data_IF_988118576297
#
_entry.id   IF_988118576297
#
_cell.length_a   1.000
_cell.length_b   1.000
_cell.length_c   1.000
_cell.angle_alpha   90.00
_cell.angle_beta   90.00
_cell.angle_gamma   90.00
#
_symmetry.space_group_name_H-M   'P 1'
#
loop_
_entity.id
_entity.type
_entity.pdbx_description
1 polymer ?
#
# COMPACT_ATOMS: atom_id res chain seq x y z
N UNK A 1 -12.07 10.80 -8.92
CA UNK A 1 -11.62 9.07 -8.70
C UNK A 1 -10.05 9.15 -7.84
N UNK A 2 -9.40 10.42 -8.32
CA UNK A 2 -8.33 10.82 -7.64
C UNK A 2 -8.64 10.92 -5.80
N UNK A 3 -9.31 10.90 -5.30
CA UNK A 3 -9.14 10.78 -3.90
C UNK A 3 -9.33 9.29 -3.31
N UNK A 4 -10.36 8.66 -4.01
CA UNK A 4 -10.48 7.07 -3.61
C UNK A 4 -9.56 6.02 -4.22
N UNK A 5 -8.57 6.15 -5.07
CA UNK A 5 -7.71 5.40 -5.39
C UNK A 5 -6.97 5.65 -3.86
N UNK A 6 -6.25 7.17 -4.25
CA UNK A 6 -5.45 7.28 -3.11
C UNK A 6 -5.59 6.96 -1.79
N UNK A 7 -7.03 7.01 -1.21
CA UNK A 7 -7.44 6.60 0.07
C UNK A 7 -7.76 5.02 0.53
N UNK A 8 -7.72 4.50 -0.72
CA UNK A 8 -8.25 3.19 -0.50
C UNK A 8 -6.33 2.50 -0.42
N UNK A 9 -5.69 3.07 -1.77
CA UNK A 9 -4.15 2.28 -1.26
C UNK A 9 -3.80 3.16 -0.23
N UNK A 10 -3.53 3.99 0.10
CA UNK A 10 -2.78 4.38 1.50
C UNK A 10 -3.70 4.31 2.86
N UNK A 11 -4.74 3.24 2.61
CA UNK A 11 -5.43 2.52 3.78
C UNK A 11 -4.31 1.40 4.07
N UNK A 12 -4.47 0.77 3.09
CA UNK A 12 -3.74 -0.71 2.88
C UNK A 12 -2.36 -0.72 3.41
N UNK A 13 -1.45 0.42 3.08
CA UNK A 13 -0.19 0.65 3.35
C UNK A 13 -0.51 0.85 4.98
N UNK A 14 -1.13 1.66 5.45
CA UNK A 14 -1.65 1.92 6.68
C UNK A 14 -1.50 1.23 7.68
N UNK A 15 -2.02 0.21 7.42
CA UNK A 15 -2.59 -1.02 7.90
C UNK A 15 -1.24 -1.72 8.48
N UNK A 16 -0.40 -1.81 7.51
CA UNK A 16 0.95 -2.38 7.55
C UNK A 16 1.77 -1.84 8.50
N UNK A 17 1.99 -0.24 7.97
CA UNK A 17 2.48 0.03 8.69
C UNK A 17 2.05 0.35 10.19
N UNK A 18 1.11 0.44 10.56
CA UNK A 18 0.32 0.55 12.21
C UNK A 18 0.53 -0.82 13.00
N UNK A 19 0.30 -1.66 12.23
CA UNK A 19 0.62 -3.10 12.44
C UNK A 19 2.01 -2.98 12.81
N UNK A 20 3.46 -2.92 12.46
CA UNK A 20 4.12 -2.92 12.55
C UNK A 20 4.96 -2.23 14.08
N UNK A 21 3.93 -0.96 14.12
CA UNK A 21 4.36 -0.14 15.32
C UNK A 21 3.49 -0.51 16.85
N UNK A 22 2.19 -1.17 16.11
CA UNK A 22 1.57 -2.26 17.15
C UNK A 22 2.36 -2.96 17.75
N UNK A 23 2.94 -3.98 16.95
CA UNK A 23 3.80 -5.04 17.35
C UNK A 23 5.13 -4.97 18.16
N UNK A 24 5.57 -3.44 17.55
CA UNK A 24 7.15 -3.48 18.56
C UNK A 24 6.44 -2.55 19.73
N UNK A 25 5.45 -1.87 19.83
CA UNK A 25 4.76 -0.70 20.72
C UNK A 25 4.51 -1.27 22.16
N UNK A 26 3.85 -2.95 21.90
CA UNK A 26 3.63 -3.72 22.80
C UNK A 26 4.04 -4.87 23.53
N UNK A 27 5.82 -5.10 22.50
CA UNK A 27 6.55 -5.88 22.39
C UNK A 27 7.97 -5.37 23.23
N UNK A 28 7.96 -3.88 22.96
CA UNK A 28 9.26 -3.26 23.63
C UNK A 28 9.07 -1.96 23.91
N UNK A 29 7.96 -1.46 24.29
CA UNK A 29 7.30 -0.48 24.85
C UNK A 29 7.14 0.92 23.70
N UNK A 30 6.13 1.80 23.92
CA UNK A 30 5.80 2.45 23.46
C UNK A 30 6.28 4.30 23.00
N UNK A 31 7.40 4.13 23.58
CA UNK A 31 8.44 5.39 23.91
C UNK A 31 9.34 5.83 22.44
N UNK A 32 9.96 5.20 22.16
CA UNK A 32 10.88 4.09 21.29
C UNK A 32 10.38 4.32 19.65
N UNK A 33 9.42 3.25 19.55
CA UNK A 33 8.71 3.05 18.02
C UNK A 33 7.86 4.16 17.74
N UNK A 34 7.08 4.78 18.45
CA UNK A 34 6.42 5.87 18.24
C UNK A 34 7.97 7.57 17.49
N UNK A 35 8.89 7.50 18.37
CA UNK A 35 9.92 8.30 17.88
C UNK A 35 10.11 7.86 16.80
N UNK A 36 10.34 6.43 16.60
CA UNK A 36 10.72 5.82 14.50
C UNK A 36 9.66 6.23 13.75
N UNK A 37 8.57 6.29 14.20
CA UNK A 37 7.39 6.54 13.71
C UNK A 37 6.98 8.38 12.89
N UNK A 38 7.16 9.22 14.04
CA UNK A 38 7.33 10.37 14.13
C UNK A 38 8.72 10.95 12.83
N UNK A 39 9.79 10.32 13.34
CA UNK A 39 11.02 10.52 12.02
C UNK A 39 10.51 9.85 10.64
N UNK A 40 9.82 8.86 10.30
CA UNK A 40 9.85 8.53 9.19
C UNK A 40 8.50 9.29 8.53
N UNK A 41 7.68 9.54 8.75
CA UNK A 41 6.52 10.41 8.73
C UNK A 41 7.29 11.85 8.23
N UNK A 42 7.83 12.45 9.30
CA UNK A 42 8.38 13.56 8.78
C UNK A 42 9.15 13.45 7.55
N UNK A 43 10.53 12.28 7.40
CA UNK A 43 11.13 11.83 6.17
C UNK A 43 10.23 11.96 4.93
N UNK A 44 9.09 11.51 5.36
CA UNK A 44 8.36 11.14 4.24
C UNK A 44 7.75 12.16 3.37
N UNK A 45 7.11 13.19 4.25
CA UNK A 45 6.67 14.25 4.34
C UNK A 45 7.28 15.07 3.39
N UNK A 46 8.68 15.06 4.02
CA UNK A 46 9.61 16.37 3.30
C UNK A 46 10.09 15.83 1.45
N UNK A 47 10.29 14.42 1.63
CA UNK A 47 10.07 13.51 0.23
C UNK A 47 8.89 14.19 -1.04
N UNK A 48 7.36 14.06 0.19
CA UNK A 48 6.57 14.53 -0.63
C UNK A 48 6.50 15.92 -1.49
N UNK A 49 7.09 16.87 -0.33
CA UNK A 49 7.32 18.36 -0.70
C UNK A 49 8.73 18.63 -1.98
N UNK A 50 9.74 17.86 -1.43
CA UNK A 50 10.69 18.10 -2.87
C UNK A 50 10.53 17.33 -3.76
N UNK A 51 10.19 16.27 -4.03
CA UNK A 51 10.10 15.20 -5.12
C UNK A 51 8.65 15.61 -5.68
N UNK A 52 7.53 15.92 -4.87
CA UNK A 52 5.86 16.25 -5.57
C UNK A 52 5.58 17.53 -6.67
N UNK A 53 6.60 18.45 -5.84
CA UNK A 53 6.89 19.71 -6.51
C UNK A 53 7.77 19.69 -7.52
N UNK A 54 8.70 18.89 -7.60
CA UNK A 54 9.73 19.26 -8.68
C UNK A 54 9.48 18.45 -9.88
N UNK A 55 8.93 16.87 -9.31
CA UNK A 55 8.39 15.91 -11.04
C UNK A 55 6.94 16.70 -11.74
N UNK A 56 6.15 17.45 -10.78
CA UNK A 56 5.15 18.46 -11.49
C UNK A 56 5.31 19.36 -12.28
N UNK A 57 6.60 19.78 -11.89
CA UNK A 57 6.74 21.27 -12.69
C UNK A 57 7.85 21.14 -13.68
N UNK A 58 8.77 19.77 -13.57
CA UNK A 58 10.26 19.57 -14.45
C UNK A 58 9.61 18.97 -15.86
N UNK A 59 8.85 17.91 -15.35
CA UNK A 59 8.62 16.63 -16.10
C UNK A 59 7.78 16.35 -17.56
N UNK A 60 7.40 16.27 -18.43
CA UNK A 60 6.10 16.34 -19.24
C UNK A 60 5.35 15.60 -18.75
N UNK A 61 4.07 15.69 -19.34
CA UNK A 61 3.16 14.93 -18.96
C UNK A 61 3.02 13.63 -19.29
N UNK A 62 3.03 13.41 -20.73
CA UNK A 62 3.23 12.05 -21.31
C UNK A 62 4.80 11.31 -20.35
N UNK A 63 5.33 11.58 -20.60
CA UNK A 63 6.94 10.92 -19.82
C UNK A 63 6.18 10.66 -17.96
N UNK A 64 5.60 11.26 -17.19
CA UNK A 64 5.17 11.36 -16.28
C UNK A 64 4.16 10.54 -16.29
N UNK A 65 3.15 10.04 -17.31
CA UNK A 65 2.29 8.89 -17.26
C UNK A 65 3.07 7.67 -17.70
N UNK A 66 3.75 7.81 -18.00
CA UNK A 66 4.81 6.50 -18.65
C UNK A 66 5.22 5.81 -17.49
N UNK A 67 5.82 6.76 -16.67
CA UNK A 67 6.91 6.29 -15.73
C UNK A 67 5.94 5.80 -14.31
N UNK A 68 5.15 6.75 -14.41
CA UNK A 68 4.10 6.56 -13.12
C UNK A 68 3.14 5.39 -13.23
N UNK A 69 2.53 5.85 -14.73
CA UNK A 69 1.63 4.32 -15.23
C UNK A 69 2.45 3.06 -14.57
N UNK A 70 3.90 2.62 -15.25
CA UNK A 70 4.29 1.76 -15.54
C UNK A 70 4.81 0.69 -13.53
N UNK A 71 5.22 2.06 -12.84
CA UNK A 71 5.28 1.62 -11.50
C UNK A 71 4.27 1.62 -10.81
N UNK A 72 2.81 1.82 -11.11
CA UNK A 72 1.81 1.38 -10.33
C UNK A 72 1.35 0.02 -11.26
N UNK A 73 1.48 0.11 -12.84
CA UNK A 73 1.07 -1.54 -13.01
C UNK A 73 2.14 -2.58 -12.05
N UNK A 74 3.43 -2.28 -11.93
CA UNK A 74 4.45 -3.15 -11.17
C UNK A 74 3.92 -3.44 -9.83
N UNK A 75 3.28 -2.07 -8.80
CA UNK A 75 2.96 -2.44 -7.80
C UNK A 75 1.89 -3.25 -7.80
N UNK A 76 0.64 -2.79 -8.45
CA UNK A 76 -0.78 -3.37 -8.72
C UNK A 76 -0.61 -4.58 -8.64
N UNK A 77 0.56 -5.20 -9.35
CA UNK A 77 0.44 -6.90 -10.16
C UNK A 77 1.21 -7.23 -8.83
N UNK A 78 1.66 -7.08 -8.68
CA UNK A 78 2.71 -7.60 -7.27
C UNK A 78 1.86 -7.90 -6.02
N UNK A 79 0.58 -6.77 -5.91
CA UNK A 79 -0.43 -6.95 -4.87
C UNK A 79 -1.40 -8.17 -5.46
N UNK A 80 -2.21 -8.09 -6.79
CA UNK A 80 -2.77 -8.86 -7.31
C UNK A 80 -2.42 -10.30 -7.42
N UNK A 81 -0.62 -10.48 -7.94
CA UNK A 81 -0.39 -11.88 -7.88
C UNK A 81 -0.55 -12.31 -6.59
N UNK A 82 0.05 -11.83 -5.37
CA UNK A 82 -0.12 -12.68 -4.14
C UNK A 82 -1.40 -13.06 -3.27
N UNK A 83 -2.56 -11.42 -3.56
CA UNK A 83 -4.03 -11.83 -3.42
C UNK A 83 -4.60 -13.15 -4.27
N UNK A 84 -4.08 -13.31 -5.95
CA UNK A 84 -4.70 -14.60 -6.61
C UNK A 84 -4.14 -15.60 -5.68
N UNK A 85 -2.78 -15.78 -5.53
CA UNK A 85 -1.96 -17.18 -4.63
C UNK A 85 -2.91 -17.24 -2.93
N UNK A 86 -3.34 -16.55 -2.88
CA UNK A 86 -3.70 -16.67 -1.83
C UNK A 86 -5.25 -17.27 -1.63
N UNK A 87 -6.13 -16.21 -2.08
CA UNK A 87 -7.69 -17.26 -2.77
C UNK A 87 -7.22 -18.32 -3.31
N UNK A 88 -6.38 -18.79 -4.05
CA UNK A 88 -5.94 -19.84 -4.65
C UNK A 88 -6.10 -20.92 -3.64
N UNK A 89 -5.32 -20.41 -2.48
CA UNK A 89 -5.01 -21.35 -1.43
C UNK A 89 -3.64 -22.17 -1.36
N UNK A 90 -2.92 -21.44 -2.45
CA UNK A 90 -1.36 -22.07 -2.59
C UNK A 90 -0.50 -21.25 -1.67
N UNK A 91 -1.22 -20.16 -1.03
CA UNK A 91 -0.03 -19.25 -0.11
C UNK A 91 -1.29 -18.88 0.91
N UNK A 92 -0.63 -19.33 2.25
CA UNK A 92 -1.49 -19.38 3.26
C UNK A 92 -2.07 -17.92 3.25
N UNK A 93 -3.02 -17.77 3.87
CA UNK A 93 -3.49 -16.31 4.13
C UNK A 93 -2.81 -15.54 5.38
N UNK A 94 -2.33 -14.70 5.15
CA UNK A 94 -1.79 -13.54 6.47
C UNK A 94 -2.56 -14.25 7.55
N UNK A 95 -1.95 -14.63 9.06
CA UNK A 95 -2.64 -14.89 10.14
C UNK A 95 -1.92 -13.91 10.64
N UNK A 96 -1.96 -12.78 11.08
CA UNK A 96 -1.48 -11.59 12.21
C UNK A 96 -1.38 -12.32 13.52
N UNK A 97 -1.92 -12.66 13.69
CA UNK A 97 -1.51 -13.76 15.34
C UNK A 97 -0.53 -14.55 15.16
N UNK A 98 -0.28 -15.47 14.18
CA UNK A 98 1.21 -16.22 14.06
C UNK A 98 2.17 -15.24 14.05
N UNK A 99 2.03 -14.66 13.03
CA UNK A 99 3.11 -13.18 12.58
C UNK A 99 3.53 -12.78 13.93
N UNK A 100 2.52 -11.93 14.54
CA UNK A 100 2.56 -11.32 16.28
C UNK A 100 3.22 -12.36 16.95
N UNK A 101 2.74 -13.80 17.04
CA UNK A 101 3.25 -15.07 17.92
C UNK A 101 4.92 -15.01 17.35
N UNK A 102 5.48 -15.26 16.44
CA UNK A 102 6.65 -15.69 15.50
C UNK A 102 7.74 -13.72 16.08
N UNK A 103 6.93 -12.87 15.56
CA UNK A 103 7.55 -11.85 15.74
C UNK A 103 7.83 -11.47 17.60
N UNK A 104 6.82 -12.23 18.20
CA UNK A 104 7.13 -11.78 19.98
C UNK A 104 8.49 -13.00 20.37
N UNK A 105 7.96 -14.34 19.89
CA UNK A 105 9.11 -15.20 20.59
C UNK A 105 11.05 -14.97 19.61
N UNK A 106 10.89 -14.48 18.47
CA UNK A 106 12.01 -14.20 18.27
C UNK A 106 12.53 -12.85 18.80
N UNK A 107 11.90 -11.95 19.14
CA UNK A 107 12.07 -10.48 19.76
C UNK A 107 12.81 -11.10 21.49
N UNK A 108 12.00 -11.76 22.05
CA UNK A 108 12.03 -12.56 23.72
C UNK A 108 13.34 -12.94 23.58
N UNK A 109 14.36 -13.42 22.64
CA UNK A 109 15.77 -13.83 22.49
C UNK A 109 16.97 -12.26 22.89
N UNK A 110 16.75 -11.45 22.60
CA UNK A 110 17.89 -10.33 22.77
C UNK A 110 17.65 -9.53 23.57
N UNK A 111 18.09 -9.51 24.95
CA UNK A 111 18.80 -8.35 25.82
C UNK A 111 19.31 -7.56 25.09
N UNK A 112 19.88 -6.76 24.85
CA UNK A 112 21.00 -5.54 24.36
C UNK A 112 20.05 -4.02 23.78
N UNK A 113 19.69 -3.18 24.70
CA UNK A 113 19.64 -2.00 24.32
C UNK A 113 17.82 -1.46 23.38
N UNK A 114 17.25 -1.35 24.49
CA UNK A 114 16.09 -1.48 24.74
C UNK A 114 15.20 -0.30 24.01
N UNK A 115 16.08 0.91 23.73
CA UNK A 115 15.20 1.97 22.72
C UNK A 115 16.15 2.21 21.67
N UNK A 116 17.06 1.37 20.90
CA UNK A 116 17.42 1.87 19.69
C UNK A 116 17.06 0.84 18.93
N UNK A 117 16.26 -0.43 19.25
CA UNK A 117 15.99 -1.13 18.26
C UNK A 117 14.36 -1.26 17.82
N UNK A 118 13.70 -0.55 19.07
CA UNK A 118 12.39 -0.32 18.38
C UNK A 118 12.36 0.69 17.80
N UNK A 119 12.95 1.35 17.95
CA UNK A 119 13.36 2.79 17.19
C UNK A 119 13.52 2.51 15.90
N UNK A 120 14.04 1.58 15.37
CA UNK A 120 15.06 1.30 13.99
C UNK A 120 13.91 0.66 13.79
N UNK A 121 13.11 -0.52 13.86
CA UNK A 121 12.08 -1.36 13.29
C UNK A 121 10.98 -0.48 13.04
N UNK A 122 10.35 0.23 13.73
CA UNK A 122 9.52 1.08 13.68
C UNK A 122 9.84 2.02 12.36
N UNK A 123 10.84 2.61 12.55
CA UNK A 123 11.15 3.62 11.61
C UNK A 123 11.69 3.38 10.23
N UNK A 124 12.31 1.86 10.11
CA UNK A 124 12.49 1.17 8.70
C UNK A 124 10.52 1.00 8.44
N UNK A 125 10.22 0.26 8.87
CA UNK A 125 8.99 -0.56 9.13
C UNK A 125 7.75 0.97 7.89
N UNK A 126 7.32 1.78 8.98
CA UNK A 126 7.12 2.80 8.25
C UNK A 126 7.30 3.84 6.94
N UNK A 127 8.66 3.76 7.33
CA UNK A 127 9.19 4.28 6.01
C UNK A 127 8.82 3.46 5.26
N UNK A 128 8.72 2.11 5.04
CA UNK A 128 8.83 1.38 3.83
C UNK A 128 7.36 1.59 3.20
N UNK A 129 6.28 1.29 4.02
CA UNK A 129 5.16 1.49 3.67
C UNK A 129 4.85 2.41 3.39
N UNK A 130 5.42 3.56 4.22
CA UNK A 130 4.82 4.91 3.84
C UNK A 130 5.34 5.41 2.53
N UNK A 131 6.63 4.90 1.47
CA UNK A 131 7.36 4.80 0.90
C UNK A 131 6.51 4.78 -0.29
N UNK A 132 5.51 3.38 -0.03
CA UNK A 132 4.24 2.69 -1.21
C UNK A 132 3.28 3.88 -0.96
N UNK A 133 3.01 4.73 0.11
CA UNK A 133 1.92 5.36 0.01
C UNK A 133 2.01 6.87 -0.34
N UNK A 134 3.59 7.26 -0.49
CA UNK A 134 4.03 8.31 -1.29
C UNK A 134 3.74 8.34 -2.79
N UNK A 135 4.26 7.02 -3.28
CA UNK A 135 4.29 6.13 -4.44
C UNK A 135 3.01 6.86 -5.11
N UNK A 136 1.79 6.23 -4.04
CA UNK A 136 0.24 6.02 -4.82
C UNK A 136 0.02 7.33 -4.78
N UNK A 137 0.12 8.52 -3.94
CA UNK A 137 0.14 9.73 -4.04
C UNK A 137 0.22 10.49 -5.03
N UNK A 138 1.61 10.75 -4.89
CA UNK A 138 2.44 11.19 -6.08
C UNK A 138 1.57 10.75 -7.26
N UNK A 139 1.69 9.03 -7.79
CA UNK A 139 1.23 8.44 -9.36
C UNK A 139 -0.15 9.20 -9.61
N UNK A 140 -1.34 9.07 -8.76
CA UNK A 140 -2.57 9.69 -8.73
C UNK A 140 -2.81 10.89 -8.37
N UNK A 141 -1.97 11.83 -7.99
CA UNK A 141 -1.77 13.10 -7.67
C UNK A 141 -1.54 13.83 -8.71
N UNK A 142 -0.31 13.49 -9.70
CA UNK A 142 0.67 14.26 -10.36
C UNK A 142 -0.15 13.78 -12.09
N UNK A 143 -1.20 12.70 -12.50
CA UNK A 143 -1.19 12.42 -13.70
C UNK A 143 -2.66 13.38 -13.75
N UNK A 144 -3.67 13.63 -12.23
CA UNK A 144 -4.81 14.22 -12.46
C UNK A 144 -4.81 15.89 -12.14
N UNK A 145 -3.81 16.42 -12.14
CA UNK A 145 -3.06 17.64 -11.94
C UNK A 145 -4.00 17.92 -10.00
N UNK A 146 -3.75 16.91 -9.36
CA UNK A 146 -4.74 16.90 -8.20
C UNK A 146 -4.00 16.47 -6.71
N UNK A 147 -2.79 16.96 -7.32
CA UNK A 147 -1.94 16.25 -5.93
C UNK A 147 -2.72 16.57 -4.39
N UNK A 148 -3.10 18.13 -4.76
CA UNK A 148 -3.88 18.36 -2.75
C UNK A 148 -4.56 17.45 -2.67
N UNK A 149 -5.33 16.62 -3.29
CA UNK A 149 -7.10 16.17 -3.25
C UNK A 149 -6.08 14.47 -2.99
N UNK A 150 -5.15 14.11 -3.83
CA UNK A 150 -4.37 12.77 -3.33
C UNK A 150 -3.62 12.61 -1.84
N UNK A 151 -3.60 13.67 -1.95
CA UNK A 151 -2.60 13.91 -0.52
C UNK A 151 -4.09 14.04 0.49
N UNK A 152 -4.93 14.74 0.31
CA UNK A 152 -6.31 14.87 1.48
C UNK A 152 -6.38 13.19 1.40
N UNK A 153 -6.60 12.35 0.33
CA UNK A 153 -6.89 11.23 0.52
C UNK A 153 -6.24 9.86 1.33
N UNK A 154 -4.98 10.47 0.82
CA UNK A 154 -3.84 9.78 1.72
C UNK A 154 -3.69 9.82 3.37
N UNK A 155 -3.61 11.34 3.64
CA UNK A 155 -3.73 11.91 4.76
C UNK A 155 -5.04 11.13 5.56
N UNK A 156 -6.62 11.40 5.43
CA UNK A 156 -7.55 10.53 5.30
C UNK A 156 -7.52 9.31 5.90
N UNK A 157 -6.37 8.19 5.17
CA UNK A 157 -6.47 7.04 5.07
C UNK A 157 -6.02 6.99 6.23
N UNK A 158 -4.90 7.57 6.47
CA UNK A 158 -3.92 7.35 7.27
C UNK A 158 -4.33 7.52 8.89
N UNK A 159 -4.95 8.56 8.95
CA UNK A 159 -5.27 9.20 10.24
C UNK A 159 -6.88 8.41 10.49
N UNK A 160 -7.30 7.49 9.65
CA UNK A 160 -8.58 6.69 9.85
C UNK A 160 -8.18 5.23 10.19
N UNK A 161 -6.98 4.85 9.28
CA UNK A 161 -6.25 4.34 10.10
C UNK A 161 -5.91 3.60 11.46
N UNK A 162 -5.12 4.78 11.79
CA UNK A 162 -4.21 5.00 13.02
C UNK A 162 -5.34 4.76 14.45
N UNK A 163 -6.68 5.75 14.22
CA UNK A 163 -7.84 6.00 15.07
C UNK A 163 -8.48 4.71 14.90
N UNK A 164 -8.87 3.80 13.99
CA UNK A 164 -9.10 2.39 14.13
C UNK A 164 -8.29 1.37 15.31
N UNK A 165 -6.59 1.68 14.77
CA UNK A 165 -6.16 1.41 15.41
C UNK A 165 -6.20 1.79 17.40
N UNK A 166 -6.60 2.46 17.59
CA UNK A 166 -6.46 3.28 19.11
C UNK A 166 -7.27 2.44 19.84
N UNK A 167 -8.45 2.54 18.58
CA UNK A 167 -10.02 2.08 19.67
C UNK A 167 -9.83 0.69 19.72
N UNK A 168 -9.84 -0.27 18.82
CA UNK A 168 -8.99 -2.03 18.31
C UNK A 168 -8.44 -2.24 19.67
N UNK A 169 -7.33 -2.31 19.79
CA UNK A 169 -6.61 -2.10 20.59
C UNK A 169 -5.52 -3.76 20.77
N UNK A 170 -6.05 -4.21 19.72
CA UNK A 170 -5.71 -5.94 19.20
C UNK A 170 -5.29 -5.90 17.73
N UNK A 171 -4.50 -6.38 17.84
CA UNK A 171 -4.04 -6.83 16.24
C UNK A 171 -4.70 -6.72 15.27
N UNK A 172 -4.62 -6.27 14.08
CA UNK A 172 -6.30 -5.54 12.87
C UNK A 172 -5.94 -6.86 12.41
N UNK A 173 -6.50 -8.23 12.93
CA UNK A 173 -6.68 -9.70 12.76
C UNK A 173 -8.47 -9.47 12.24
N UNK A 174 -9.09 -8.60 11.80
CA UNK A 174 -9.94 -8.65 11.21
C UNK A 174 -10.27 -7.41 10.09
N UNK A 175 -9.26 -6.92 10.05
CA UNK A 175 -9.35 -6.23 8.15
C UNK A 175 -9.26 -7.14 7.18
N UNK A 176 -9.77 -7.20 6.80
CA UNK A 176 -9.83 -7.82 5.07
C UNK A 176 -8.47 -8.21 4.32
N UNK A 177 -7.44 -7.97 4.48
CA UNK A 177 -6.21 -7.83 4.23
C UNK A 177 -6.01 -7.94 2.56
N UNK A 178 -6.56 -9.25 2.21
CA UNK A 178 -6.26 -10.05 1.16
C UNK A 178 -7.36 -9.36 -0.08
N UNK A 179 -8.74 -9.10 0.88
CA UNK A 179 -9.66 -8.31 0.15
C UNK A 179 -9.17 -7.33 -0.22
N UNK A 180 -8.73 -6.59 0.42
CA UNK A 180 -8.33 -4.80 0.40
C UNK A 180 -7.21 -4.91 -1.03
N UNK A 181 -6.22 -5.70 -0.39
CA UNK A 181 -4.91 -5.82 -1.14
C UNK A 181 -5.44 -6.36 -3.19
N UNK A 182 -6.41 -7.23 -3.13
CA UNK A 182 -6.93 -7.75 -4.12
C UNK A 182 -8.06 -6.74 -4.92
N UNK A 183 -8.74 -5.70 -4.38
CA UNK A 183 -9.57 -4.63 -4.73
C UNK A 183 -8.18 -3.95 -5.42
N UNK A 184 -7.41 -3.42 -4.39
CA UNK A 184 -6.26 -2.33 -4.81
C UNK A 184 -5.38 -2.94 -5.76
N UNK A 185 -5.31 -4.02 -5.71
CA UNK A 185 -4.37 -4.66 -6.63
C UNK A 185 -4.94 -4.44 -7.92
N UNK A 186 -6.58 -4.55 -8.44
CA UNK A 186 -7.15 -4.21 -9.86
C UNK A 186 -7.36 -3.00 -9.98
N UNK A 187 -7.38 -1.77 -9.00
CA UNK A 187 -7.68 -0.71 -9.37
C UNK A 187 -6.56 -0.11 -9.17
N UNK A 188 -5.29 -0.47 -8.95
CA UNK A 188 -3.66 0.14 -9.64
C UNK A 188 -3.65 -0.46 -11.21
N UNK A 189 -3.13 -1.69 -11.26
CA UNK A 189 -3.06 -1.92 -12.30
C UNK A 189 -4.05 -1.93 -13.46
N UNK A 190 -4.83 -1.18 -12.84
CA UNK A 190 -5.85 -0.71 -14.65
C UNK A 190 -5.56 0.26 -14.65
N UNK A 191 -5.24 1.22 -13.23
CA UNK A 191 -4.93 2.71 -13.37
C UNK A 191 -3.70 2.85 -14.11
N UNK A 192 -2.39 2.18 -13.97
CA UNK A 192 -1.21 2.19 -14.25
C UNK A 192 -1.46 1.86 -15.77
N UNK A 193 -2.22 0.64 -15.88
CA UNK A 193 -2.07 0.33 -17.89
C UNK A 193 -2.78 1.44 -18.61
N UNK A 194 -4.00 2.03 -18.00
CA UNK A 194 -4.47 2.96 -18.85
C UNK A 194 -3.28 4.27 -19.01
N UNK A 195 -2.21 4.52 -17.71
CA UNK A 195 -1.77 5.82 -17.59
C UNK A 195 -0.61 5.25 -18.46
N UNK A 196 -0.05 4.04 -18.37
CA UNK A 196 1.08 4.11 -19.33
C UNK A 196 1.01 3.67 -20.56
N UNK A 197 -0.14 3.23 -21.03
CA UNK A 197 -0.75 3.60 -22.92
C UNK A 197 -0.79 4.61 -22.86
N UNK A 198 -1.57 5.73 -22.32
CA UNK A 198 -1.55 7.16 -22.26
C UNK A 198 0.04 7.94 -22.71
N UNK A 199 0.96 7.13 -21.76
CA UNK A 199 1.98 7.98 -21.94
C UNK A 199 3.19 7.25 -23.13
N UNK A 200 2.29 6.48 -24.04
CA UNK A 200 3.42 5.99 -25.50
C UNK A 200 2.71 6.90 -26.35
N UNK A 201 1.69 7.39 -25.68
CA UNK A 201 0.44 8.67 -27.05
C UNK A 201 -0.56 8.09 -27.67
N UNK A 202 -0.68 6.41 -26.50
CA UNK A 202 -1.85 5.40 -27.31
C UNK A 202 -3.72 6.65 -26.80
N UNK A 203 -4.42 6.28 -27.52
CA UNK A 203 -5.76 7.27 -26.80
C UNK A 203 -6.55 5.75 -26.80
N UNK A 204 -7.39 6.39 -25.68
CA UNK A 204 -8.57 5.42 -25.11
C UNK A 204 -9.67 5.27 -25.68
N UNK A 205 -10.47 4.33 -26.30
CA UNK A 205 -12.01 4.71 -26.43
C UNK A 205 -13.14 4.79 -25.59
N UNK A 206 -13.51 6.19 -25.19
CA UNK A 206 -14.52 6.73 -24.22
C UNK A 206 -13.20 7.23 -22.73
N UNK A 207 -12.13 7.43 -23.08
CA UNK A 207 -11.55 8.35 -22.47
C UNK A 207 -10.89 7.80 -21.09
N UNK A 208 -11.35 8.13 -20.19
CA UNK A 208 -11.21 7.89 -18.70
C UNK A 208 -11.98 6.43 -18.13
N UNK A 209 -13.32 6.43 -18.88
CA UNK A 209 -14.39 5.22 -18.46
C UNK A 209 -13.39 3.73 -19.18
N UNK A 210 -12.61 3.64 -19.58
CA UNK A 210 -11.30 2.59 -20.51
C UNK A 210 -11.10 1.82 -19.21
N UNK A 211 -10.75 2.90 -17.77
CA UNK A 211 -10.46 2.22 -16.83
C UNK A 211 -10.97 1.19 -16.07
N UNK A 212 -12.65 1.13 -16.22
CA UNK A 212 -13.50 0.52 -15.88
C UNK A 212 -13.55 -1.20 -16.70
N UNK A 213 -13.23 -0.97 -17.51
CA UNK A 213 -13.13 -1.64 -18.62
C UNK A 213 -11.92 -2.45 -18.36
N UNK A 214 -10.77 -1.82 -18.38
CA UNK A 214 -9.19 -2.33 -17.98
C UNK A 214 -9.47 -3.14 -16.56
N UNK A 215 -10.31 -2.53 -15.72
CA UNK A 215 -10.51 -3.44 -14.47
C UNK A 215 -11.31 -4.65 -14.31
N UNK A 216 -12.41 -4.55 -15.26
CA UNK A 216 -13.39 -5.84 -15.55
C UNK A 216 -12.41 -7.00 -16.48
N UNK A 217 -11.62 -6.77 -17.17
CA UNK A 217 -10.40 -7.58 -17.79
C UNK A 217 -9.54 -8.05 -16.56
N UNK A 218 -9.02 -7.12 -15.65
CA UNK A 218 -8.09 -8.02 -14.95
C UNK A 218 -8.80 -8.42 -13.73
N UNK A 219 -10.30 -8.16 -13.05
CA UNK A 219 -10.87 -9.19 -12.80
C UNK A 219 -11.25 -10.24 -13.40
N UNK A 220 -12.00 -10.53 -14.17
CA UNK A 220 -11.80 -11.53 -15.37
C UNK A 220 -10.57 -12.39 -14.99
N UNK A 221 -9.60 -11.95 -15.43
CA UNK A 221 -8.48 -12.32 -15.90
C UNK A 221 -7.65 -12.74 -14.15
N UNK A 222 -7.70 -12.43 -13.21
CA UNK A 222 -7.42 -12.87 -12.16
C UNK A 222 -8.64 -13.94 -11.38
N UNK A 223 -10.24 -14.10 -11.64
CA UNK A 223 -10.89 -14.99 -11.49
C UNK A 223 -10.27 -16.10 -11.94
N UNK A 224 -10.36 -16.03 -13.60
CA UNK A 224 -9.68 -17.68 -13.88
C UNK A 224 -8.16 -18.11 -13.37
N UNK A 225 -7.32 -17.15 -13.26
CA UNK A 225 -6.00 -17.67 -12.70
C UNK A 225 -6.57 -18.33 -11.56
N UNK A 226 -7.02 -17.53 -10.57
CA UNK A 226 -7.51 -18.24 -9.03
C UNK A 226 -8.08 -19.91 -9.57
N UNK A 227 -9.29 -19.85 -10.48
CA UNK A 227 -9.93 -20.89 -10.86
C UNK A 227 -8.84 -21.93 -11.66
N UNK A 228 -8.02 -21.59 -12.22
CA UNK A 228 -6.59 -22.93 -12.46
C UNK A 228 -5.46 -22.91 -11.48
N UNK A 229 -5.57 -22.41 -10.92
CA UNK A 229 -4.63 -22.69 -9.91
C UNK A 229 -5.07 -22.89 -8.50
N UNK A 230 -6.29 -23.23 -8.08
CA UNK A 230 -6.83 -23.37 -7.11
C UNK A 230 -6.37 -25.17 -6.99
N UNK A 231 -6.06 -25.10 -5.80
CA UNK A 231 -5.33 -26.41 -4.94
C UNK A 231 -6.38 -26.82 -3.53
N UNK A 232 -7.34 -27.98 -4.11
CA UNK A 232 -7.97 -28.32 -2.91
C UNK A 232 -6.82 -28.27 -1.46
N UNK A 233 -7.70 -28.21 -0.44
CA UNK A 233 -7.01 -28.07 1.07
C UNK A 233 -6.59 -29.36 1.27
N UNK A 234 -5.51 -30.02 1.67
CA UNK A 234 -5.46 -31.17 2.44
C UNK A 234 -6.30 -31.20 3.53
N UNK A 235 -7.44 -31.94 3.79
CA UNK A 235 -8.09 -32.16 5.02
C UNK A 235 -7.44 -33.22 5.79
#
# INVERSE_FOLDING_TARGET
>A
MTFGAAFLGSAVESVEALTIVLAVGLTRGWRSPLYGTVVALLALAVLVAIFGQLIVTRVPELTLKLIIGTLIVLFGLRWLHKAVLRSAGVIAMHDEDKSYAATVTEIQGTSARQDWVGFTIALKGVFLEGLEVVFIVVAVGGTSGGLPIAVAGGLLAMTTVAGAGLVVRKPLAQVPENTLKYAVGIILTSLGTFWAAEGMGAAWPLDFVSVLGIAAVYFGASRVAVALIRRPVPV
#
